data_IF_971899505801
#
_entry.id   IF_971899505801
#
_cell.length_a   1.000
_cell.length_b   1.000
_cell.length_c   1.000
_cell.angle_alpha   90.00
_cell.angle_beta   90.00
_cell.angle_gamma   90.00
#
_symmetry.space_group_name_H-M   'P 1'
#
loop_
_entity.id
_entity.type
_entity.pdbx_description
1 polymer ?
#
# COMPACT_ATOMS: atom_id res chain seq x y z
N UNK A 1 -23.08 -19.06 2.34
CA UNK A 1 -21.91 -18.58 1.16
C UNK A 1 -20.61 -18.41 2.56
N UNK A 2 -20.80 -17.73 3.73
CA UNK A 2 -19.47 -17.15 4.21
C UNK A 2 -18.87 -18.86 5.39
N UNK A 3 -19.50 -19.20 5.65
CA UNK A 3 -20.16 -20.35 6.40
C UNK A 3 -19.02 -20.80 5.16
N UNK A 4 -20.02 -21.62 4.18
CA UNK A 4 -18.96 -22.58 3.27
C UNK A 4 -17.88 -21.91 2.95
N UNK A 5 -17.34 -20.59 2.68
CA UNK A 5 -15.97 -20.53 2.51
C UNK A 5 -14.90 -20.46 3.68
N UNK A 6 -15.44 -20.52 4.71
CA UNK A 6 -14.29 -20.29 5.97
C UNK A 6 -14.01 -22.40 5.75
N UNK A 7 -15.21 -23.05 5.84
CA UNK A 7 -14.78 -24.38 6.02
C UNK A 7 -14.28 -25.19 4.89
N UNK A 8 -14.02 -24.50 3.86
CA UNK A 8 -13.17 -24.79 2.87
C UNK A 8 -12.03 -24.43 2.47
N UNK A 9 -11.41 -23.57 3.77
CA UNK A 9 -9.91 -23.58 4.14
C UNK A 9 -9.91 -24.31 5.61
N UNK A 10 -10.48 -24.25 5.89
CA UNK A 10 -10.24 -25.18 7.44
C UNK A 10 -11.53 -25.74 8.05
N UNK A 11 -12.07 -27.13 7.82
CA UNK A 11 -13.09 -27.49 7.98
C UNK A 11 -13.60 -27.83 9.42
N UNK A 12 -14.50 -28.04 10.13
CA UNK A 12 -14.89 -27.69 11.13
C UNK A 12 -16.78 -28.56 11.62
N UNK A 13 -16.69 -29.17 12.37
CA UNK A 13 -17.60 -29.46 12.65
C UNK A 13 -18.95 -28.73 13.03
N UNK A 14 -18.25 -28.19 13.68
CA UNK A 14 -19.41 -26.52 14.94
C UNK A 14 -19.21 -25.54 13.76
N UNK A 15 -20.28 -24.68 14.19
CA UNK A 15 -20.59 -23.43 13.19
C UNK A 15 -19.48 -22.60 13.82
N UNK A 16 -19.01 -21.26 12.95
CA UNK A 16 -18.28 -20.50 12.84
C UNK A 16 -19.01 -19.29 13.44
N UNK A 17 -17.99 -18.95 14.55
CA UNK A 17 -19.09 -17.54 15.39
C UNK A 17 -18.23 -16.32 14.41
N UNK A 18 -19.23 -15.63 13.82
CA UNK A 18 -19.04 -14.59 12.93
C UNK A 18 -19.17 -13.34 13.68
N UNK A 19 -18.27 -12.61 14.25
CA UNK A 19 -18.18 -10.96 15.06
C UNK A 19 -18.39 -10.14 13.80
N UNK A 20 -18.20 -10.21 12.71
CA UNK A 20 -18.28 -9.46 11.88
C UNK A 20 -18.33 -9.61 10.03
N UNK A 21 -19.16 -8.75 9.96
CA UNK A 21 -19.34 -9.06 8.50
C UNK A 21 -19.66 -7.59 7.65
N UNK A 22 -18.98 -6.88 6.38
CA UNK A 22 -19.39 -5.98 5.93
C UNK A 22 -18.64 -6.36 4.60
N UNK A 23 -19.43 -5.71 3.75
CA UNK A 23 -19.56 -5.49 2.22
C UNK A 23 -18.61 -3.91 2.00
N UNK A 24 -17.47 -3.98 1.14
CA UNK A 24 -17.10 -2.52 0.91
C UNK A 24 -16.76 -2.28 -1.25
N UNK A 25 -17.39 -1.12 -1.51
CA UNK A 25 -16.53 -1.48 -2.91
C UNK A 25 -15.44 -0.83 -3.07
N UNK A 26 -14.54 -1.92 -3.95
CA UNK A 26 -13.43 -1.59 -4.29
C UNK A 26 -13.26 -0.52 -5.19
N UNK A 27 -12.32 0.37 -4.41
CA UNK A 27 -12.08 1.88 -5.53
C UNK A 27 -10.00 1.85 -5.94
N UNK A 28 -9.71 2.27 -6.55
CA UNK A 28 -8.27 2.35 -6.91
C UNK A 28 -8.37 4.11 -7.15
N UNK A 29 -8.29 5.09 -6.39
CA UNK A 29 -8.38 6.51 -6.86
C UNK A 29 -6.96 7.03 -6.07
N UNK A 30 -6.62 8.41 -6.41
CA UNK A 30 -5.44 9.18 -5.80
C UNK A 30 -5.68 10.71 -6.73
N UNK A 31 -6.14 11.49 -5.79
CA UNK A 31 -6.42 13.01 -5.94
C UNK A 31 -5.48 13.62 -6.54
N UNK A 32 -5.98 14.28 -7.65
CA UNK A 32 -5.22 15.46 -8.27
C UNK A 32 -4.17 15.62 -7.82
N UNK A 33 -4.36 16.19 -6.67
CA UNK A 33 -3.17 17.15 -5.55
C UNK A 33 -3.78 17.28 -4.19
N UNK A 34 -2.80 16.82 -3.55
CA UNK A 34 -2.69 16.98 -2.13
C UNK A 34 -2.43 18.09 -1.15
N UNK A 35 -2.41 19.26 -1.69
CA UNK A 35 -2.40 20.73 -1.31
C UNK A 35 -3.44 21.69 -2.07
N UNK A 36 -4.46 22.41 -1.45
CA UNK A 36 -4.74 23.61 -2.09
C UNK A 36 -4.57 24.60 -0.81
N UNK A 37 -3.53 25.61 -1.21
CA UNK A 37 -2.95 26.89 0.18
C UNK A 37 -2.74 26.02 1.18
N UNK A 38 -3.33 26.21 2.37
CA UNK A 38 -3.29 26.29 3.31
C UNK A 38 -3.94 24.51 3.94
N UNK A 39 -5.11 23.84 2.91
CA UNK A 39 -5.57 22.95 3.30
C UNK A 39 -4.88 21.65 2.57
N UNK A 40 -4.49 20.60 3.42
CA UNK A 40 -3.73 19.61 2.91
C UNK A 40 -4.24 18.08 3.43
N UNK A 41 -3.87 17.36 2.01
CA UNK A 41 -4.84 15.56 2.50
C UNK A 41 -4.01 14.93 2.62
N UNK A 42 -4.29 13.70 3.45
CA UNK A 42 -3.14 12.54 3.46
C UNK A 42 -4.14 10.82 3.87
N UNK A 43 -3.81 10.19 3.53
CA UNK A 43 -3.93 8.62 3.40
C UNK A 43 -5.47 8.51 3.00
N UNK A 44 -6.78 8.12 3.49
CA UNK A 44 -7.86 7.83 2.78
C UNK A 44 -8.56 8.50 2.10
N UNK A 45 -8.22 10.14 2.74
CA UNK A 45 -8.62 11.18 2.01
C UNK A 45 -7.65 11.68 0.88
N UNK A 46 -6.78 10.73 0.71
CA UNK A 46 -5.43 11.67 -0.54
C UNK A 46 -5.16 10.66 -1.54
N UNK A 47 -5.95 8.80 -1.30
CA UNK A 47 -5.77 7.47 -2.03
C UNK A 47 -6.82 6.50 -1.40
N UNK A 48 -7.44 5.94 -1.98
CA UNK A 48 -7.54 4.63 -1.87
C UNK A 48 -7.22 3.62 -2.74
N UNK A 49 -6.88 2.62 -2.67
CA UNK A 49 -6.40 1.16 -2.71
C UNK A 49 -7.49 0.13 -2.63
N UNK A 50 -7.13 -1.33 -3.52
CA UNK A 50 -8.09 -2.24 -3.12
C UNK A 50 -7.60 -2.73 -2.32
N UNK A 51 -7.79 -2.94 -1.13
CA UNK A 51 -7.41 -3.73 0.12
C UNK A 51 -6.98 -5.24 -0.02
N UNK A 52 -7.49 -5.80 -1.30
CA UNK A 52 -6.71 -7.40 -1.79
C UNK A 52 -5.68 -7.13 -2.23
N UNK A 53 -4.95 -5.61 -2.90
CA UNK A 53 -3.09 -6.20 -2.94
C UNK A 53 -2.23 -5.58 -1.62
N UNK A 54 -3.08 -5.26 -1.15
CA UNK A 54 -2.18 -4.59 0.65
C UNK A 54 -1.68 -3.40 0.27
N UNK A 55 -1.34 -2.27 1.40
CA UNK A 55 -0.55 -1.45 1.59
C UNK A 55 -1.03 -0.25 1.51
N UNK A 56 -2.80 0.53 1.89
CA UNK A 56 -3.26 1.04 1.57
C UNK A 56 -2.78 2.00 3.30
N UNK A 57 -3.19 1.54 4.33
CA UNK A 57 -2.66 1.98 5.74
C UNK A 57 -1.24 2.29 5.95
N UNK A 58 -0.04 1.57 5.01
CA UNK A 58 1.06 1.46 5.45
C UNK A 58 1.36 3.22 4.37
N UNK A 59 0.62 2.66 3.45
CA UNK A 59 0.57 4.47 2.78
C UNK A 59 0.19 5.81 3.29
N UNK A 60 -1.32 6.00 4.18
CA UNK A 60 -1.46 6.74 4.88
C UNK A 60 -0.35 7.01 6.23
N UNK A 61 0.13 5.74 6.75
CA UNK A 61 1.05 6.22 7.66
C UNK A 61 2.57 7.21 7.36
N UNK A 62 2.90 6.58 5.63
CA UNK A 62 4.07 7.72 5.43
C UNK A 62 3.79 8.74 4.84
N UNK A 63 2.52 9.24 4.54
CA UNK A 63 2.04 10.33 4.46
C UNK A 63 1.69 11.23 5.61
N UNK A 64 1.60 10.92 6.58
CA UNK A 64 1.55 11.85 7.61
C UNK A 64 2.94 11.99 8.56
N UNK A 65 3.84 10.77 8.58
CA UNK A 65 5.35 10.87 8.34
C UNK A 65 6.26 12.06 7.78
N UNK A 66 5.97 12.14 6.80
CA UNK A 66 6.46 13.14 5.74
C UNK A 66 5.90 14.63 5.70
N UNK A 67 4.25 14.22 6.07
CA UNK A 67 3.37 16.04 6.18
C UNK A 67 3.92 16.28 7.59
N UNK A 68 4.27 15.76 8.69
CA UNK A 68 4.61 16.34 9.92
C UNK A 68 6.10 16.62 10.11
N UNK A 69 6.99 16.17 9.31
CA UNK A 69 8.53 16.75 8.96
C UNK A 69 8.30 17.94 8.63
N UNK A 70 7.26 17.62 7.16
CA UNK A 70 7.48 19.56 6.83
C UNK A 70 6.96 20.37 7.32
N UNK A 71 6.24 20.00 8.14
CA UNK A 71 5.03 21.06 8.67
C UNK A 71 6.12 21.59 9.96
N UNK A 72 7.02 20.65 11.13
CA UNK A 72 7.89 20.56 11.68
C UNK A 72 8.84 21.99 11.14
N UNK A 73 9.27 21.63 9.99
CA UNK A 73 10.64 22.47 9.79
C UNK A 73 10.15 24.09 9.22
N UNK A 74 8.78 23.81 8.65
CA UNK A 74 8.10 25.26 8.46
C UNK A 74 7.65 26.46 9.63
N UNK A 75 6.96 25.49 10.39
CA UNK A 75 6.88 25.74 11.89
C UNK A 75 7.77 26.37 13.09
N UNK A 76 8.60 25.65 13.25
CA UNK A 76 9.72 25.74 14.05
C UNK A 76 10.98 25.91 13.30
N UNK A 77 11.68 25.67 12.18
CA UNK A 77 12.80 25.73 11.67
C UNK A 77 12.82 27.05 10.32
N UNK A 78 12.17 28.00 10.58
CA UNK A 78 11.47 29.01 9.40
C UNK A 78 12.21 28.21 8.13
N UNK A 79 11.56 26.78 7.46
CA UNK A 79 11.55 27.12 6.06
C UNK A 79 10.38 27.04 5.54
N UNK A 80 10.96 26.92 3.63
CA UNK A 80 9.51 27.48 3.17
C UNK A 80 8.42 26.67 2.90
N UNK A 81 7.54 27.67 2.83
CA UNK A 81 6.27 26.86 2.79
C UNK A 81 6.18 25.62 1.65
N UNK A 82 6.71 26.00 0.67
CA UNK A 82 7.24 25.53 -0.88
C UNK A 82 7.55 23.61 -0.30
N UNK A 83 8.09 23.71 0.86
CA UNK A 83 8.07 22.15 1.24
C UNK A 83 6.76 21.28 1.06
N UNK A 84 5.45 22.37 1.49
CA UNK A 84 4.51 21.42 1.00
C UNK A 84 3.85 20.98 -0.02
N UNK A 85 4.75 21.71 -1.59
CA UNK A 85 4.33 21.15 -2.80
C UNK A 85 5.20 20.07 -2.75
N UNK A 86 6.18 20.21 -2.74
CA UNK A 86 7.22 18.35 -2.35
C UNK A 86 6.71 17.27 -1.66
N UNK A 87 5.79 17.77 -0.58
CA UNK A 87 4.92 16.60 0.00
C UNK A 87 3.56 16.41 -0.84
N UNK A 88 3.39 17.35 -1.68
CA UNK A 88 2.31 16.94 -2.70
C UNK A 88 2.96 15.53 -3.95
N UNK A 89 3.89 16.37 -4.60
CA UNK A 89 4.21 15.59 -5.50
C UNK A 89 4.98 14.34 -5.02
N UNK A 90 5.69 14.50 -4.11
CA UNK A 90 6.61 12.84 -3.59
C UNK A 90 5.22 12.07 -3.50
N UNK A 91 4.80 12.63 -2.54
CA UNK A 91 3.21 11.48 -1.77
C UNK A 91 2.71 10.88 -2.97
N UNK A 92 2.12 11.74 -4.10
CA UNK A 92 1.32 11.39 -4.97
C UNK A 92 1.84 10.93 -6.20
N UNK A 93 3.29 11.06 -6.59
CA UNK A 93 4.05 10.42 -7.15
C UNK A 93 4.21 8.74 -6.75
N UNK A 94 4.61 8.58 -5.31
CA UNK A 94 4.65 7.11 -4.80
C UNK A 94 3.56 6.53 -4.51
N UNK A 95 2.34 7.26 -4.54
CA UNK A 95 0.49 6.76 -4.75
C UNK A 95 0.29 6.34 -6.00
N UNK A 96 0.57 6.56 -6.91
CA UNK A 96 0.46 6.61 -8.07
C UNK A 96 1.30 5.61 -8.80
N UNK A 97 2.40 5.67 -8.76
CA UNK A 97 3.79 4.77 -9.74
C UNK A 97 4.14 3.01 -8.49
N UNK A 98 4.11 3.48 -7.43
CA UNK A 98 4.63 2.46 -6.58
C UNK A 98 3.08 1.66 -6.40
N UNK A 99 2.04 2.40 -5.15
CA UNK A 99 1.17 1.31 -4.33
C UNK A 99 0.18 1.01 -5.17
N UNK A 100 -0.22 1.62 -6.73
CA UNK A 100 -1.32 1.32 -7.25
C UNK A 100 -0.69 0.11 -8.42
N UNK A 101 0.82 0.07 -8.97
CA UNK A 101 1.12 -0.81 -9.64
C UNK A 101 1.34 -1.95 -8.72
N UNK A 102 1.41 -1.95 -7.66
CA UNK A 102 2.03 -3.04 -7.03
C UNK A 102 0.77 -3.69 -6.28
N UNK A 103 -0.46 -2.79 -6.05
CA UNK A 103 -1.33 -3.72 -5.57
C UNK A 103 -2.67 -4.11 -6.79
N UNK A 104 -2.37 -3.58 -8.17
CA UNK A 104 -2.90 -4.46 -8.91
C UNK A 104 -2.20 -5.65 -9.38
N UNK A 105 -1.06 -5.61 -9.47
CA UNK A 105 -0.25 -7.17 -9.89
C UNK A 105 -0.22 -8.00 -8.78
N UNK A 106 -0.73 -7.64 -7.22
CA UNK A 106 -1.04 -8.46 -6.32
C UNK A 106 -2.65 -8.81 -6.46
N UNK A 107 -3.45 -7.92 -6.44
CA UNK A 107 -4.76 -8.51 -7.23
C UNK A 107 -4.77 -9.12 -8.11
N UNK A 108 -4.63 -9.55 -8.97
CA UNK A 108 -4.44 -10.08 -10.13
C UNK A 108 -3.58 -11.22 -9.95
N UNK A 109 -2.82 -11.87 -9.43
CA UNK A 109 -2.02 -13.09 -8.59
C UNK A 109 -3.04 -13.12 -8.10
N UNK A 110 -3.73 -12.87 -6.98
CA UNK A 110 -4.52 -13.79 -6.43
C UNK A 110 -5.96 -13.74 -7.00
N UNK A 111 -6.55 -13.03 -8.03
CA UNK A 111 -7.38 -13.54 -8.46
C UNK A 111 -7.72 -15.06 -9.24
N UNK A 112 -6.13 -15.02 -9.96
CA UNK A 112 -6.35 -16.05 -11.10
C UNK A 112 -6.44 -17.35 -10.35
N UNK A 113 -7.58 -18.28 -11.05
CA UNK A 113 -8.04 -18.91 -10.90
C UNK A 113 -7.27 -20.57 -11.58
N UNK A 114 -6.21 -20.10 -12.71
CA UNK A 114 -5.03 -20.76 -13.24
C UNK A 114 -4.24 -22.08 -12.61
N UNK A 115 -4.45 -23.11 -12.56
CA UNK A 115 -3.82 -23.85 -11.82
C UNK A 115 -2.63 -23.72 -11.83
N UNK A 116 -2.35 -23.96 -13.06
CA UNK A 116 -1.14 -23.79 -13.95
C UNK A 116 0.07 -22.40 -13.68
N UNK A 117 -0.64 -21.25 -13.73
CA UNK A 117 -0.15 -19.83 -13.07
C UNK A 117 0.00 -19.73 -11.50
N UNK A 118 -1.53 -20.96 -10.58
CA UNK A 118 -1.04 -20.51 -9.08
C UNK A 118 0.23 -21.76 -8.70
N UNK A 119 0.80 -22.41 -9.52
CA UNK A 119 1.53 -23.60 -9.32
C UNK A 119 3.33 -23.09 -9.62
N UNK A 120 3.43 -22.33 -10.53
CA UNK A 120 4.20 -21.15 -11.37
C UNK A 120 4.84 -20.35 -10.15
N UNK A 121 3.60 -19.91 -9.68
CA UNK A 121 3.37 -18.66 -8.93
C UNK A 121 4.32 -18.97 -7.48
N UNK A 122 3.60 -20.27 -6.89
CA UNK A 122 4.02 -20.88 -5.59
C UNK A 122 5.46 -21.67 -5.66
N UNK A 123 5.76 -21.93 -6.85
CA UNK A 123 7.88 -22.48 -7.10
C UNK A 123 8.17 -20.97 -7.11
N UNK A 124 7.61 -19.92 -7.70
CA UNK A 124 8.95 -18.69 -7.69
C UNK A 124 8.68 -18.09 -6.32
N UNK A 125 7.88 -18.21 -5.57
CA UNK A 125 7.97 -18.38 -4.06
C UNK A 125 8.92 -19.33 -3.37
N UNK A 126 8.94 -20.08 -3.24
CA UNK A 126 9.61 -20.86 -2.86
C UNK A 126 10.85 -20.64 -3.74
N UNK A 127 11.56 -20.50 -4.50
CA UNK A 127 12.71 -20.04 -5.20
C UNK A 127 13.13 -18.85 -4.38
N UNK A 128 13.00 -17.52 -4.20
CA UNK A 128 12.67 -16.75 -3.91
C UNK A 128 12.89 -16.71 -2.24
N UNK A 129 12.39 -17.30 -1.20
CA UNK A 129 12.25 -18.39 -0.39
C UNK A 129 13.92 -18.77 0.52
N UNK A 130 13.95 -19.71 -1.13
CA UNK A 130 15.26 -20.15 -0.86
C UNK A 130 16.64 -19.82 -0.78
N UNK A 131 16.59 -18.30 -1.33
CA UNK A 131 17.64 -17.13 -1.56
C UNK A 131 17.60 -16.03 -0.57
N UNK A 132 18.63 -15.84 0.15
CA UNK A 132 18.50 -15.16 1.40
C UNK A 132 18.60 -13.54 0.95
N UNK A 133 19.24 -13.49 -0.75
CA UNK A 133 19.42 -11.83 -0.84
C UNK A 133 18.10 -11.36 -1.86
N UNK A 134 17.51 -12.58 -2.43
CA UNK A 134 16.44 -12.34 -3.28
C UNK A 134 14.89 -12.34 -2.35
N UNK A 135 15.10 -12.93 -1.00
CA UNK A 135 14.00 -12.82 0.10
C UNK A 135 14.41 -11.37 0.60
N UNK A 136 15.18 -11.19 1.12
CA UNK A 136 15.64 -9.87 1.39
C UNK A 136 14.85 -8.71 0.46
N UNK A 137 15.42 -8.69 -0.41
CA UNK A 137 14.74 -7.73 -1.34
C UNK A 137 13.47 -7.53 -1.80
N UNK A 138 12.86 -9.20 -1.72
CA UNK A 138 10.58 -9.34 -1.90
C UNK A 138 10.85 -8.56 -0.52
N UNK A 139 11.14 -8.41 0.38
CA UNK A 139 10.86 -8.26 2.01
C UNK A 139 10.67 -6.53 2.05
N UNK A 140 11.51 -6.03 1.46
CA UNK A 140 12.16 -4.79 1.33
C UNK A 140 11.20 -4.12 0.51
N UNK A 141 10.25 -4.48 -0.80
CA UNK A 141 9.66 -4.03 -1.62
C UNK A 141 8.33 -4.27 -0.68
N UNK A 142 7.92 -5.46 -0.42
CA UNK A 142 6.54 -5.91 0.11
C UNK A 142 6.07 -5.29 1.74
N UNK A 143 6.94 -5.05 1.85
CA UNK A 143 7.11 -3.93 3.44
C UNK A 143 7.15 -2.34 3.08
N UNK A 144 7.17 -1.87 1.92
CA UNK A 144 7.28 -0.82 1.14
C UNK A 144 8.61 0.04 1.52
N UNK A 145 9.30 -0.32 2.06
CA UNK A 145 10.96 0.38 2.73
C UNK A 145 11.17 0.74 1.44
N UNK A 146 11.55 0.13 0.57
CA UNK A 146 11.83 0.37 -0.93
C UNK A 146 11.12 1.85 -1.50
N UNK A 147 9.94 2.07 -0.99
CA UNK A 147 8.85 3.12 -1.61
C UNK A 147 9.29 4.06 -0.94
N UNK A 148 9.07 3.88 0.47
CA UNK A 148 9.97 4.92 1.47
C UNK A 148 11.59 5.52 1.08
N UNK A 149 12.16 4.75 0.93
CA UNK A 149 13.58 5.46 0.18
C UNK A 149 13.31 6.24 -0.91
N UNK A 150 13.05 5.70 -2.08
CA UNK A 150 12.31 6.40 -3.12
C UNK A 150 11.84 7.71 -2.77
N UNK A 151 10.90 8.08 -1.96
CA UNK A 151 9.86 8.94 -1.75
C UNK A 151 11.17 9.75 -0.85
N UNK A 152 11.65 9.58 0.00
CA UNK A 152 12.55 10.58 0.65
C UNK A 152 13.99 11.12 -0.41
N UNK A 153 14.40 10.26 -1.62
CA UNK A 153 14.97 10.91 -2.56
C UNK A 153 14.19 11.50 -3.38
N UNK A 154 13.45 11.19 -3.81
CA UNK A 154 12.09 12.92 -4.53
C UNK A 154 12.04 13.87 -3.60
N UNK A 155 12.44 13.76 -2.34
CA UNK A 155 11.81 14.97 -1.37
C UNK A 155 13.24 15.93 -1.37
N UNK A 156 14.25 15.42 -1.99
CA UNK A 156 15.92 15.95 -1.95
C UNK A 156 15.73 17.01 -3.19
N UNK A 157 15.23 16.92 -4.58
CA UNK A 157 15.00 17.71 -5.34
C UNK A 157 14.34 18.76 -5.38
#
# INVERSE_FOLDING_TARGET
YAEDRLNAIVPRDEPYEVVHRTLYWVHQRVAETYRQGNLLIAGDAAHINNPLGGMGMNGGIHDSIVLAEKLVAILQEDASEDLLDVYDHQRRTIAGEFVQKQTIENKERMESLDPDAQRKRQAEFMRIAADPEKARAFLLRTSMIEAWRDSVALGQT
#
